data_IF_560651385225
#
_entry.id   IF_560651385225
#
_cell.length_a   1.000
_cell.length_b   1.000
_cell.length_c   1.000
_cell.angle_alpha   90.00
_cell.angle_beta   90.00
_cell.angle_gamma   90.00
#
_symmetry.space_group_name_H-M   'P 1'
#
loop_
_entity.id
_entity.type
_entity.pdbx_description
1 polymer ?
#
# COMPACT_ATOMS: atom_id res chain seq x y z
N UNK A 1 9.31 23.24 -16.36
CA UNK A 1 8.69 22.76 -16.97
C UNK A 1 7.30 22.72 -15.93
N UNK A 2 6.28 23.16 -15.81
CA UNK A 2 4.97 23.37 -15.00
C UNK A 2 3.78 22.64 -15.74
N UNK A 3 3.62 21.51 -15.84
CA UNK A 3 2.64 20.80 -16.19
C UNK A 3 1.14 21.38 -15.36
N UNK A 4 0.84 21.99 -16.38
CA UNK A 4 -0.67 22.79 -15.99
C UNK A 4 -1.67 21.52 -16.44
N UNK A 5 -1.35 20.12 -15.51
CA UNK A 5 -2.17 18.91 -15.44
C UNK A 5 -3.31 19.24 -14.95
N UNK A 6 -4.81 18.47 -15.12
CA UNK A 6 -5.98 18.48 -13.85
C UNK A 6 -5.17 17.13 -13.12
N UNK A 7 -5.13 17.53 -11.99
CA UNK A 7 -5.06 16.54 -10.60
C UNK A 7 -6.28 16.30 -10.36
N UNK A 8 -6.35 14.89 -10.26
CA UNK A 8 -7.24 13.80 -10.03
C UNK A 8 -7.88 13.68 -8.72
N UNK A 9 -8.19 14.16 -8.06
CA UNK A 9 -8.83 13.93 -6.00
C UNK A 9 -9.64 12.98 -6.14
N UNK A 10 -9.66 11.98 -5.25
CA UNK A 10 -10.24 10.62 -4.78
C UNK A 10 -10.17 10.70 -3.20
N UNK A 11 -11.42 11.33 -2.90
CA UNK A 11 -11.93 11.25 -0.94
C UNK A 11 -12.57 10.63 -0.73
N UNK A 12 -12.15 9.59 0.77
CA UNK A 12 -12.99 8.47 1.36
C UNK A 12 -13.36 7.02 0.48
N UNK A 13 -12.56 7.32 -0.38
CA UNK A 13 -13.31 6.09 -1.19
C UNK A 13 -13.13 4.98 -1.26
N UNK A 14 -13.32 3.60 -1.59
CA UNK A 14 -13.45 2.48 -0.94
C UNK A 14 -12.73 1.26 -2.06
N UNK A 15 -11.90 0.52 -2.74
CA UNK A 15 -11.46 -0.15 -3.81
C UNK A 15 -10.86 -1.39 -2.78
N UNK A 16 -11.84 -1.95 -3.87
CA UNK A 16 -11.82 -3.62 -3.37
C UNK A 16 -11.20 -4.73 -4.37
N UNK A 17 -10.19 -5.39 -4.03
CA UNK A 17 -9.64 -6.45 -4.88
C UNK A 17 -9.39 -6.16 -6.38
N UNK A 18 -8.61 -4.58 -6.38
CA UNK A 18 -7.88 -3.85 -7.27
C UNK A 18 -6.67 -3.65 -8.20
N UNK A 19 -5.96 -3.86 -9.04
CA UNK A 19 -4.48 -3.74 -9.42
C UNK A 19 -4.59 -2.04 -9.48
N UNK A 20 -3.77 -1.31 -8.76
CA UNK A 20 -3.05 0.04 -9.55
C UNK A 20 -1.90 0.00 -10.27
N UNK A 21 -1.72 0.03 -11.18
CA UNK A 21 -0.55 0.40 -12.17
C UNK A 21 0.06 1.89 -12.14
N UNK A 22 1.24 2.32 -11.49
CA UNK A 22 1.14 3.93 -11.54
C UNK A 22 2.55 3.89 -12.29
N UNK A 23 3.40 2.64 -12.78
CA UNK A 23 5.01 2.49 -13.05
C UNK A 23 5.09 3.47 -13.99
N UNK A 24 6.13 4.07 -14.82
CA UNK A 24 7.06 4.76 -15.77
C UNK A 24 5.72 6.00 -16.25
N UNK A 25 5.09 6.46 -15.44
CA UNK A 25 4.24 7.88 -15.68
C UNK A 25 4.42 8.79 -14.77
N UNK A 26 3.64 9.92 -15.26
CA UNK A 26 3.25 11.29 -14.59
C UNK A 26 1.67 10.88 -14.23
N UNK A 27 1.54 10.65 -13.08
CA UNK A 27 -0.09 9.99 -12.71
C UNK A 27 -0.58 11.15 -12.39
N UNK A 28 -0.79 12.08 -11.65
CA UNK A 28 -1.59 13.44 -11.15
C UNK A 28 -2.58 13.14 -10.51
N UNK A 29 -2.40 12.10 -9.73
CA UNK A 29 -3.62 11.58 -8.58
C UNK A 29 -3.35 11.71 -7.04
N UNK A 30 -3.87 11.85 -6.39
CA UNK A 30 -4.09 12.02 -4.84
C UNK A 30 -5.27 11.50 -4.53
N UNK A 31 -5.33 10.69 -3.66
CA UNK A 31 -5.96 10.24 -2.61
C UNK A 31 -6.21 10.44 -1.30
N UNK A 32 -6.69 11.19 -0.90
CA UNK A 32 -7.14 11.65 0.47
C UNK A 32 -8.24 10.28 1.05
N UNK A 33 -7.68 10.09 2.67
CA UNK A 33 -8.75 9.06 3.46
C UNK A 33 -9.54 8.24 2.44
N UNK A 34 -8.87 7.41 1.52
CA UNK A 34 -9.23 6.02 0.47
C UNK A 34 -8.85 5.00 1.44
N UNK A 35 -9.49 3.61 1.45
CA UNK A 35 -9.36 2.73 1.61
C UNK A 35 -9.39 1.70 0.65
N UNK A 36 -7.93 0.82 0.71
CA UNK A 36 -7.39 -0.36 -0.39
C UNK A 36 -7.24 -1.29 0.07
N UNK A 37 -8.27 -2.26 -0.51
CA UNK A 37 -8.54 -3.65 0.28
C UNK A 37 -8.31 -4.79 -0.57
N UNK A 38 -7.25 -5.96 -0.52
CA UNK A 38 -7.30 -6.54 -1.36
C UNK A 38 -6.47 -6.52 -2.75
N UNK A 39 -5.55 -4.78 -2.43
CA UNK A 39 -4.99 -4.86 -3.47
C UNK A 39 -3.81 -4.95 -3.77
N UNK A 40 -3.55 -4.76 -5.53
CA UNK A 40 -1.98 -4.61 -5.92
C UNK A 40 -1.75 -3.31 -6.45
N UNK A 41 -0.32 -2.98 -5.91
CA UNK A 41 0.21 -1.71 -5.95
C UNK A 41 1.28 -1.74 -6.85
N UNK A 42 1.53 -1.30 -7.93
CA UNK A 42 3.10 -1.09 -8.56
C UNK A 42 3.23 0.23 -8.60
N UNK A 43 4.68 0.71 -7.99
CA UNK A 43 5.24 1.97 -8.66
C UNK A 43 6.50 1.74 -8.68
N UNK A 44 7.48 2.34 -9.35
CA UNK A 44 8.62 1.75 -9.83
C UNK A 44 9.63 3.07 -9.78
N UNK A 45 10.70 3.50 -10.33
CA UNK A 45 11.59 5.21 -10.73
C UNK A 45 10.73 5.73 -11.34
N UNK A 46 10.22 5.29 -12.33
CA UNK A 46 9.37 6.52 -13.31
C UNK A 46 8.32 6.73 -12.80
N UNK A 47 7.40 6.25 -11.91
CA UNK A 47 6.29 6.82 -11.47
C UNK A 47 6.82 8.36 -10.66
N UNK A 48 5.81 8.94 -11.08
CA UNK A 48 6.06 10.46 -10.70
C UNK A 48 4.52 11.35 -10.39
N UNK A 49 4.45 12.32 -9.54
CA UNK A 49 3.11 13.06 -9.60
C UNK A 49 1.90 11.83 -8.41
N UNK A 50 2.07 11.83 -7.63
CA UNK A 50 1.56 10.63 -6.84
C UNK A 50 0.84 10.95 -5.21
N UNK A 51 0.17 10.90 -5.02
CA UNK A 51 -0.22 11.23 -3.29
C UNK A 51 -1.34 10.30 -2.94
N UNK A 52 -0.96 10.13 -1.38
CA UNK A 52 -1.50 9.27 -0.36
C UNK A 52 -1.31 10.02 0.49
N UNK A 53 -3.00 10.46 1.15
CA UNK A 53 -3.07 10.86 2.70
C UNK A 53 -3.74 10.28 3.18
N UNK A 54 -3.46 9.76 4.52
CA UNK A 54 -4.77 9.33 5.61
C UNK A 54 -5.40 8.02 4.92
N UNK A 55 -4.52 7.26 3.82
CA UNK A 55 -5.00 6.23 3.28
C UNK A 55 -5.01 4.95 4.51
N UNK A 56 -5.65 3.78 4.10
CA UNK A 56 -5.41 2.92 4.60
C UNK A 56 -5.52 1.05 3.43
N UNK A 57 -4.44 0.74 3.65
CA UNK A 57 -3.98 -0.36 2.46
C UNK A 57 -4.22 -1.64 3.87
N UNK A 58 -5.24 -2.65 3.30
CA UNK A 58 -5.21 -3.73 4.17
C UNK A 58 -5.09 -4.80 2.93
N UNK A 59 -4.37 -5.62 3.59
CA UNK A 59 -4.09 -6.96 2.50
C UNK A 59 -3.61 -6.75 1.32
N UNK A 60 -2.84 -5.15 1.19
CA UNK A 60 -2.10 -5.37 -0.14
C UNK A 60 -0.85 -5.80 -0.22
N UNK A 61 0.02 -5.66 -1.64
CA UNK A 61 1.55 -6.15 -2.00
C UNK A 61 2.61 -5.52 -0.93
N UNK A 62 2.11 -4.13 -0.71
CA UNK A 62 2.68 -2.89 -0.44
C UNK A 62 2.69 -2.68 1.31
N UNK A 63 3.95 -2.90 2.61
CA UNK A 63 3.62 -2.60 3.36
C UNK A 63 4.35 -1.47 3.57
N UNK A 64 4.36 -0.63 2.76
CA UNK A 64 4.72 1.19 2.96
C UNK A 64 5.15 1.87 1.22
N UNK A 65 4.92 3.00 1.28
CA UNK A 65 5.17 3.82 0.34
C UNK A 65 6.31 4.98 0.45
N UNK A 66 7.26 4.76 -0.31
CA UNK A 66 8.26 5.90 0.18
C UNK A 66 8.37 7.17 -0.27
N UNK A 67 8.12 8.60 0.54
CA UNK A 67 8.43 9.51 0.16
C UNK A 67 8.95 9.80 -1.15
N UNK A 68 9.11 10.74 -2.14
CA UNK A 68 9.76 11.19 -2.58
C UNK A 68 9.66 12.82 -3.26
N UNK A 69 10.65 13.72 -3.24
CA UNK A 69 9.92 14.79 -3.75
C UNK A 69 10.52 15.20 -4.56
N UNK A 70 11.48 14.52 -5.72
CA UNK A 70 11.87 14.78 -6.59
C UNK A 70 10.90 14.07 -7.94
N UNK A 71 10.45 13.24 -7.28
CA UNK A 71 8.98 12.22 -7.99
C UNK A 71 7.72 13.08 -7.62
N UNK A 72 7.60 13.89 -7.03
CA UNK A 72 6.25 14.28 -5.84
C UNK A 72 5.30 13.27 -5.62
N UNK A 73 6.04 11.88 -5.15
CA UNK A 73 5.48 11.15 -4.20
C UNK A 73 5.02 11.05 -2.95
N UNK A 74 3.96 11.49 -2.28
CA UNK A 74 3.70 11.84 -0.93
C UNK A 74 2.65 10.73 -0.39
N UNK A 75 3.48 10.55 0.66
CA UNK A 75 2.67 9.10 1.76
C UNK A 75 3.00 9.82 2.77
N UNK A 76 1.87 10.32 3.33
CA UNK A 76 1.50 10.45 4.63
C UNK A 76 0.69 10.57 5.92
N UNK A 77 0.79 9.49 6.77
CA UNK A 77 -0.23 9.53 7.82
C UNK A 77 -1.43 7.71 7.13
N UNK A 78 -0.88 7.44 6.42
CA UNK A 78 -1.16 6.07 5.97
C UNK A 78 -0.83 5.14 6.98
N UNK A 79 -2.05 3.82 6.69
CA UNK A 79 -1.86 2.83 7.60
C UNK A 79 -1.78 1.50 7.20
N UNK A 80 -0.55 0.44 6.64
CA UNK A 80 -0.41 -0.75 6.04
C UNK A 80 -0.99 -1.42 7.09
N UNK A 81 -1.92 -2.24 6.80
CA UNK A 81 -2.40 -3.75 7.32
C UNK A 81 -1.67 -4.88 6.66
N UNK A 82 -0.62 -5.72 6.79
CA UNK A 82 -0.43 -6.89 6.54
C UNK A 82 -0.79 -7.73 5.82
N UNK A 83 -1.18 -8.39 5.08
CA UNK A 83 -1.93 -9.80 4.46
C UNK A 83 -2.46 -10.46 5.70
N UNK A 84 -3.61 -10.94 6.05
CA UNK A 84 -3.88 -11.92 7.07
C UNK A 84 -3.57 -12.76 6.75
N UNK A 85 -2.96 -13.57 5.31
CA UNK A 85 -2.36 -14.82 5.49
C UNK A 85 -1.21 -15.18 6.12
N UNK A 86 0.05 -13.96 5.66
CA UNK A 86 1.21 -14.15 5.88
C UNK A 86 1.14 -14.00 7.74
N UNK A 87 0.08 -13.16 8.52
CA UNK A 87 -0.85 -13.35 9.83
C UNK A 87 -0.76 -14.89 10.28
N UNK A 88 -1.33 -15.26 9.64
CA UNK A 88 -1.80 -16.76 9.92
C UNK A 88 -0.79 -17.27 9.30
N UNK A 89 0.21 -17.54 8.56
CA UNK A 89 1.37 -18.40 8.58
C UNK A 89 2.21 -18.22 9.65
N UNK A 90 2.62 -16.96 10.22
CA UNK A 90 2.92 -16.78 11.29
C UNK A 90 2.87 -17.13 12.24
N UNK A 91 1.55 -17.47 12.67
CA UNK A 91 0.70 -17.57 13.94
C UNK A 91 0.71 -19.23 13.84
N UNK A 92 0.55 -20.19 12.70
CA UNK A 92 0.88 -21.39 12.90
C UNK A 92 2.05 -22.30 12.72
N UNK A 93 2.95 -21.15 11.94
CA UNK A 93 4.68 -21.64 12.41
C UNK A 93 4.99 -21.34 13.94
N UNK A 94 4.23 -20.09 14.83
CA UNK A 94 4.84 -20.08 16.44
C UNK A 94 3.77 -21.16 16.98
N UNK A 95 2.55 -20.99 16.44
CA UNK A 95 2.18 -22.68 17.20
C UNK A 95 2.60 -23.70 17.12
N UNK A 96 3.22 -23.98 15.56
CA UNK A 96 3.94 -25.62 15.23
C UNK A 96 5.10 -25.73 16.19
N UNK A 97 5.96 -24.53 16.46
CA UNK A 97 7.04 -24.16 17.11
C UNK A 97 6.71 -24.35 18.53
N UNK A 98 5.73 -23.75 18.86
CA UNK A 98 5.13 -24.17 20.91
C UNK A 98 4.78 -25.98 21.23
N UNK A 99 4.25 -26.56 20.22
CA UNK A 99 3.51 -27.60 20.30
C UNK A 99 4.90 -28.55 20.22
N UNK A 100 6.15 -28.24 19.28
CA UNK A 100 7.82 -29.21 19.55
C UNK A 100 8.01 -28.55 20.22
N UNK A 101 7.86 -27.59 21.27
CA UNK A 101 8.74 -27.67 22.60
C UNK A 101 7.71 -28.00 23.97
N UNK A 102 6.83 -28.64 23.79
CA UNK A 102 5.77 -29.07 24.41
C UNK A 102 5.98 -30.71 24.64
N UNK A 103 6.20 -31.32 23.35
CA UNK A 103 6.59 -32.68 23.20
C UNK A 103 7.96 -33.07 23.63
N UNK A 104 9.03 -32.30 23.80
CA UNK A 104 10.50 -32.31 24.34
C UNK A 104 10.50 -32.70 25.63
N UNK A 105 9.30 -32.26 26.82
CA UNK A 105 9.33 -32.45 27.83
C UNK A 105 8.70 -33.53 28.73
#
# INVERSE_FOLDING_TARGET
MTIIGEEYVFWNETYYAETFDFRGRVNLRRYDECSFIKCTIFIDEGTEELAFTGCTFQNCNVDRIEQDEWRRIISKGNLFDRPLDEKRQEFDDQLAAALRNRDKR
#
